data_IF_653592695268
#
_entry.id   IF_653592695268
#
_cell.length_a   1.000
_cell.length_b   1.000
_cell.length_c   1.000
_cell.angle_alpha   90.00
_cell.angle_beta   90.00
_cell.angle_gamma   90.00
#
_symmetry.space_group_name_H-M   'P 1'
#
loop_
_entity.id
_entity.type
_entity.pdbx_description
1 polymer ?
#
# COMPACT_ATOMS: atom_id res chain seq x y z
N UNK A 1 -7.20 -18.39 -12.72
CA UNK A 1 -8.51 -18.40 -12.74
C UNK A 1 -9.44 -17.35 -12.94
N UNK A 2 -9.13 -16.10 -12.73
CA UNK A 2 -9.83 -14.56 -13.24
C UNK A 2 -10.38 -14.48 -14.45
N UNK A 3 -10.32 -15.09 -15.54
CA UNK A 3 -10.28 -14.77 -16.91
C UNK A 3 -11.82 -14.69 -17.11
N UNK A 4 -12.93 -14.67 -16.07
CA UNK A 4 -14.56 -14.25 -16.02
C UNK A 4 -14.88 -13.45 -15.72
N UNK A 5 -13.69 -12.17 -15.16
CA UNK A 5 -14.08 -10.60 -15.25
C UNK A 5 -14.75 -10.40 -13.67
N UNK A 6 -15.48 -11.70 -12.98
CA UNK A 6 -15.49 -12.06 -11.68
C UNK A 6 -14.63 -12.09 -10.79
N UNK A 7 -14.87 -11.24 -9.72
CA UNK A 7 -14.03 -12.12 -8.70
C UNK A 7 -15.10 -12.97 -7.55
N UNK A 8 -14.72 -14.40 -7.51
CA UNK A 8 -15.56 -14.98 -6.59
C UNK A 8 -15.44 -15.26 -5.24
N UNK A 9 -16.34 -15.93 -4.12
CA UNK A 9 -16.50 -15.97 -2.84
C UNK A 9 -15.08 -17.22 -3.08
N UNK A 10 -15.22 -18.04 -3.49
CA UNK A 10 -13.90 -19.03 -3.43
C UNK A 10 -12.21 -18.40 -3.80
N UNK A 11 -12.39 -17.31 -4.94
CA UNK A 11 -11.21 -16.13 -5.05
C UNK A 11 -10.56 -15.96 -3.17
N UNK A 12 -11.86 -15.32 -2.64
CA UNK A 12 -11.73 -14.46 -1.60
C UNK A 12 -10.76 -15.71 -0.41
N UNK A 13 -12.17 -17.36 -0.40
CA UNK A 13 -11.40 -17.81 0.48
C UNK A 13 -9.70 -18.23 0.33
N UNK A 14 -9.45 -17.96 -1.00
CA UNK A 14 -7.92 -18.23 -1.07
C UNK A 14 -7.17 -17.60 -0.80
N UNK A 15 -7.04 -16.22 -0.99
CA UNK A 15 -6.30 -15.25 -0.48
C UNK A 15 -6.42 -15.19 0.50
N UNK A 16 -7.73 -15.88 1.95
CA UNK A 16 -7.42 -15.78 3.04
C UNK A 16 -6.48 -16.88 3.78
N UNK A 17 -6.75 -17.96 3.01
CA UNK A 17 -5.81 -19.34 3.38
C UNK A 17 -4.60 -18.72 3.19
N UNK A 18 -4.00 -18.18 1.75
CA UNK A 18 -2.83 -17.36 1.59
C UNK A 18 -2.18 -16.86 3.15
N UNK A 19 -3.12 -15.73 3.23
CA UNK A 19 -3.05 -15.15 4.01
C UNK A 19 -2.48 -15.42 5.51
N UNK A 20 -2.87 -16.51 6.22
CA UNK A 20 -2.88 -17.28 7.05
C UNK A 20 -1.66 -17.86 6.66
N UNK A 21 -1.43 -18.80 5.83
CA UNK A 21 -0.04 -19.47 5.68
C UNK A 21 1.04 -18.75 5.62
N UNK A 22 1.38 -17.44 4.68
CA UNK A 22 1.35 -16.03 5.29
C UNK A 22 2.47 -16.22 6.33
N UNK A 23 1.30 -15.95 6.82
CA UNK A 23 1.20 -15.63 9.13
C UNK A 23 2.05 -16.20 9.66
N UNK A 24 1.95 -17.43 9.39
CA UNK A 24 2.32 -18.69 10.05
C UNK A 24 3.66 -18.80 9.23
N UNK A 25 4.23 -18.69 7.86
CA UNK A 25 5.64 -18.54 8.04
C UNK A 25 6.18 -17.62 8.54
N UNK A 26 5.88 -15.87 8.49
CA UNK A 26 6.39 -14.98 8.97
C UNK A 26 6.63 -14.94 10.48
N UNK A 27 5.60 -15.98 11.40
CA UNK A 27 5.59 -16.26 12.76
C UNK A 27 7.29 -16.93 13.03
N UNK A 28 7.23 -18.08 12.21
CA UNK A 28 8.29 -19.20 12.43
C UNK A 28 9.38 -18.42 11.88
N UNK A 29 9.25 -17.54 10.71
CA UNK A 29 10.89 -16.78 10.58
C UNK A 29 11.11 -15.58 11.60
N UNK A 30 10.42 -14.90 12.38
CA UNK A 30 10.24 -14.39 13.42
C UNK A 30 11.08 -14.32 14.40
N UNK A 31 11.30 -15.47 14.82
CA UNK A 31 12.62 -15.55 16.01
C UNK A 31 13.99 -14.65 16.45
N UNK A 32 14.01 -13.58 15.00
CA UNK A 32 15.50 -13.78 15.55
C UNK A 32 15.66 -12.18 15.18
N UNK A 33 14.83 -11.31 15.27
CA UNK A 33 14.95 -9.88 14.84
C UNK A 33 15.53 -9.09 16.27
N UNK A 34 16.38 -8.22 16.48
CA UNK A 34 16.76 -7.67 17.17
C UNK A 34 15.33 -7.02 18.20
N UNK A 35 15.53 -7.00 19.23
CA UNK A 35 14.68 -6.11 19.77
C UNK A 35 14.91 -4.63 19.49
N UNK A 36 14.46 -3.80 19.03
CA UNK A 36 14.95 -2.11 18.73
C UNK A 36 13.96 -1.31 19.84
N UNK A 37 15.07 -0.85 20.30
CA UNK A 37 15.00 0.07 21.81
C UNK A 37 13.76 0.86 22.02
N UNK A 38 13.00 0.08 22.88
CA UNK A 38 11.69 1.05 22.97
C UNK A 38 12.07 2.35 23.93
N UNK A 39 11.69 2.99 24.27
CA UNK A 39 11.68 4.27 24.79
C UNK A 39 11.37 3.64 26.43
N UNK A 40 12.26 3.52 26.73
CA UNK A 40 12.20 2.98 28.09
C UNK A 40 11.41 4.13 29.05
N UNK A 41 9.87 3.48 29.21
CA UNK A 41 8.89 4.26 30.24
C UNK A 41 9.34 3.74 31.62
N UNK A 42 10.35 4.85 32.21
CA UNK A 42 10.40 4.89 33.40
C UNK A 42 9.48 4.08 34.48
N UNK A 43 9.78 3.31 35.06
CA UNK A 43 8.47 2.40 35.99
C UNK A 43 7.49 1.79 34.99
N UNK A 44 7.46 0.35 35.37
CA UNK A 44 6.22 -0.26 34.74
C UNK A 44 5.03 -0.08 35.12
N UNK A 45 4.31 0.20 34.22
CA UNK A 45 3.30 0.53 34.30
C UNK A 45 2.25 -0.37 34.27
N UNK A 46 0.87 -0.68 35.30
CA UNK A 46 0.47 -1.81 35.36
C UNK A 46 -0.25 -2.95 34.33
N UNK A 47 0.00 -3.45 33.98
CA UNK A 47 -0.62 -4.07 32.57
C UNK A 47 -2.01 -3.67 31.68
N UNK A 48 -2.97 -3.60 33.34
CA UNK A 48 -3.97 -3.22 32.73
C UNK A 48 -4.06 -1.05 31.95
N UNK A 49 -2.90 -0.69 32.37
CA UNK A 49 -3.02 0.69 32.15
C UNK A 49 -2.56 0.98 30.20
N UNK A 50 -1.53 -0.31 30.03
CA UNK A 50 -1.33 -0.54 29.19
C UNK A 50 -2.14 -1.46 28.09
N UNK A 51 -3.20 -1.86 28.40
CA UNK A 51 -4.60 -2.64 28.08
C UNK A 51 -5.30 -1.06 27.36
N UNK A 52 -5.55 0.09 28.34
CA UNK A 52 -6.49 0.87 28.97
C UNK A 52 -5.75 1.88 27.18
N UNK A 53 -4.52 2.12 27.37
CA UNK A 53 -3.71 2.76 26.37
C UNK A 53 -3.78 2.06 24.93
N UNK A 54 -4.12 1.38 24.64
CA UNK A 54 -4.42 0.51 23.45
C UNK A 54 -5.75 -0.12 22.96
N UNK A 55 -6.80 0.28 23.39
CA UNK A 55 -7.90 -0.15 23.66
C UNK A 55 -8.28 1.79 23.61
N UNK A 56 -7.64 2.59 24.04
CA UNK A 56 -8.23 3.93 23.94
C UNK A 56 -7.83 4.69 22.35
N UNK A 57 -6.26 4.00 22.14
CA UNK A 57 -5.22 4.76 20.60
C UNK A 57 -6.10 3.74 19.60
N UNK A 58 -6.43 2.80 19.64
CA UNK A 58 -7.27 2.18 18.39
C UNK A 58 -8.58 2.50 18.07
N UNK A 59 -9.57 3.36 19.44
CA UNK A 59 -10.86 3.89 19.01
C UNK A 59 -10.73 5.08 18.72
N UNK A 60 -9.43 6.03 19.29
CA UNK A 60 -9.00 6.94 18.40
C UNK A 60 -9.02 7.24 16.95
N UNK A 61 -7.63 5.98 16.68
CA UNK A 61 -7.54 5.72 15.60
C UNK A 61 -8.59 5.21 14.32
N UNK A 62 -9.65 4.27 14.61
CA UNK A 62 -10.70 3.62 14.14
C UNK A 62 -11.86 5.24 14.08
N UNK A 63 -11.98 5.91 15.02
CA UNK A 63 -13.05 7.71 14.99
C UNK A 63 -12.12 8.08 14.23
N UNK A 64 -10.63 8.81 14.34
CA UNK A 64 -10.68 9.43 13.16
C UNK A 64 -10.27 9.81 11.85
N UNK A 65 -9.76 7.53 11.58
CA UNK A 65 -9.75 7.53 10.45
C UNK A 65 -11.45 7.65 9.51
N UNK A 66 -11.85 7.47 10.25
CA UNK A 66 -13.64 7.16 10.13
C UNK A 66 -13.93 8.84 9.79
N UNK A 67 -13.75 9.52 10.49
CA UNK A 67 -14.08 10.79 10.38
C UNK A 67 -13.48 11.58 9.21
N UNK A 68 -12.52 11.21 8.85
CA UNK A 68 -11.27 11.42 7.98
C UNK A 68 -11.81 11.42 6.20
N UNK A 69 -12.53 9.99 6.24
CA UNK A 69 -13.00 9.25 5.16
C UNK A 69 -13.97 10.14 5.02
N UNK A 70 -15.01 10.01 5.90
CA UNK A 70 -16.34 10.30 5.58
C UNK A 70 -16.26 12.19 4.85
N UNK A 71 -15.10 12.83 5.81
CA UNK A 71 -15.37 14.51 5.36
C UNK A 71 -14.44 14.43 3.94
N UNK A 72 -13.45 13.58 3.69
CA UNK A 72 -13.13 13.68 2.31
C UNK A 72 -13.92 13.22 1.04
N UNK A 73 -14.62 12.30 1.64
CA UNK A 73 -16.08 11.76 0.38
C UNK A 73 -16.80 12.75 0.31
N UNK A 74 -17.50 13.28 1.38
CA UNK A 74 -18.36 14.70 1.23
C UNK A 74 -17.99 15.55 0.16
N UNK A 75 -16.49 16.17 0.54
CA UNK A 75 -15.89 17.24 -0.46
C UNK A 75 -15.66 16.51 -1.58
N UNK A 76 -15.67 15.23 -2.20
CA UNK A 76 -14.97 14.74 -3.29
C UNK A 76 -16.22 14.84 -4.29
N UNK A 77 -17.45 14.48 -3.57
CA UNK A 77 -18.54 14.52 -3.92
C UNK A 77 -19.15 15.91 -4.58
N UNK A 78 -18.93 16.66 -3.66
CA UNK A 78 -19.24 17.95 -3.92
C UNK A 78 -18.38 18.54 -5.31
N UNK A 79 -16.96 18.27 -5.68
CA UNK A 79 -15.96 18.96 -6.35
C UNK A 79 -16.58 18.06 -7.69
N UNK A 80 -17.41 16.68 -8.00
CA UNK A 80 -18.25 16.19 -8.71
C UNK A 80 -17.66 15.10 -9.31
N UNK A 81 -16.50 14.52 -8.40
CA UNK A 81 -15.76 13.43 -8.65
C UNK A 81 -16.43 12.35 -8.91
N UNK A 82 -15.79 11.26 -9.80
CA UNK A 82 -17.18 10.32 -9.87
C UNK A 82 -16.46 9.15 -8.64
N UNK A 83 -17.66 8.04 -8.55
CA UNK A 83 -16.92 7.26 -7.13
C UNK A 83 -15.82 6.22 -7.48
N UNK A 84 -15.72 5.98 -8.85
CA UNK A 84 -14.15 5.11 -8.99
C UNK A 84 -13.19 6.23 -8.39
N UNK A 85 -13.08 7.47 -8.77
CA UNK A 85 -12.25 7.92 -8.02
C UNK A 85 -12.06 7.91 -6.74
N UNK A 86 -13.22 8.47 -6.09
CA UNK A 86 -13.30 8.85 -5.03
C UNK A 86 -12.56 7.10 -4.27
N UNK A 87 -13.35 6.40 -4.51
CA UNK A 87 -12.85 4.67 -3.65
C UNK A 87 -11.09 5.09 -4.74
N UNK A 88 -10.22 5.11 -5.78
CA UNK A 88 -9.02 4.73 -5.81
C UNK A 88 -7.98 5.76 -5.40
N UNK A 89 -8.41 7.16 -4.86
CA UNK A 89 -7.90 8.04 -4.24
C UNK A 89 -8.53 8.63 -3.04
N UNK A 90 -9.37 9.18 -2.68
CA UNK A 90 -9.38 9.72 -1.61
C UNK A 90 -9.73 8.98 -0.18
N UNK A 91 -10.56 7.49 -0.90
CA UNK A 91 -11.04 6.50 0.23
C UNK A 91 -9.19 5.79 0.79
N UNK A 92 -8.61 5.32 -0.50
CA UNK A 92 -7.21 4.96 -0.59
C UNK A 92 -6.64 5.37 0.44
N UNK A 93 -6.07 6.72 0.14
CA UNK A 93 -5.23 7.75 0.75
C UNK A 93 -5.59 7.84 2.11
N UNK A 94 -6.82 7.92 2.44
CA UNK A 94 -7.19 8.25 3.89
C UNK A 94 -7.39 6.87 4.76
N UNK A 95 -7.32 5.96 4.03
CA UNK A 95 -7.44 4.58 5.11
C UNK A 95 -6.05 4.60 5.25
N UNK A 96 -4.83 4.48 4.17
CA UNK A 96 -3.41 4.43 4.43
C UNK A 96 -2.45 5.57 5.10
N UNK A 97 -3.28 6.56 5.53
CA UNK A 97 -2.61 8.13 6.15
C UNK A 97 -2.44 7.63 7.68
N UNK A 98 -3.36 6.57 8.61
CA UNK A 98 -2.41 6.36 9.79
C UNK A 98 -0.96 5.34 9.45
N UNK A 99 -1.16 4.21 8.54
CA UNK A 99 0.08 3.70 8.44
C UNK A 99 1.05 4.22 7.57
N UNK A 100 0.82 5.06 6.90
CA UNK A 100 1.64 6.29 6.52
C UNK A 100 2.33 7.24 7.79
N UNK A 101 1.82 7.33 8.75
CA UNK A 101 1.96 8.22 10.09
C UNK A 101 2.79 7.57 10.91
N UNK A 102 2.28 6.33 10.88
CA UNK A 102 3.48 4.95 12.19
C UNK A 102 4.38 5.12 10.88
N UNK A 103 4.75 4.62 10.20
CA UNK A 103 6.09 4.27 9.51
C UNK A 103 6.87 5.45 9.60
N UNK A 104 6.33 6.39 8.78
CA UNK A 104 6.97 7.95 9.21
C UNK A 104 8.16 7.99 10.77
N UNK A 105 6.93 7.87 11.70
CA UNK A 105 7.51 8.15 13.10
C UNK A 105 8.72 7.21 13.12
N UNK A 106 8.42 5.83 12.97
CA UNK A 106 9.38 4.42 12.83
C UNK A 106 10.54 5.41 11.93
N UNK A 107 10.81 5.23 10.85
CA UNK A 107 11.99 6.32 10.32
C UNK A 107 12.63 7.25 10.66
N UNK A 108 11.65 8.09 11.51
CA UNK A 108 12.30 9.08 12.19
C UNK A 108 13.08 8.70 12.96
N UNK A 109 12.42 7.91 13.87
CA UNK A 109 13.39 7.49 14.74
C UNK A 109 14.43 5.97 15.08
N UNK A 110 14.93 6.32 13.67
CA UNK A 110 15.59 4.61 13.10
C UNK A 110 15.65 3.68 12.90
N UNK A 111 14.00 3.55 13.06
CA UNK A 111 13.84 2.27 13.43
C UNK A 111 12.97 2.03 11.67
N UNK A 112 14.18 1.54 10.99
CA UNK A 112 13.73 1.62 9.70
C UNK A 112 13.28 0.20 9.28
N UNK A 113 13.20 -1.10 9.98
CA UNK A 113 12.94 -2.22 10.02
C UNK A 113 11.18 -2.44 10.22
N UNK A 114 11.19 -1.63 11.27
CA UNK A 114 9.72 -1.24 11.44
C UNK A 114 8.64 -0.32 10.93
N UNK A 115 9.69 0.70 9.88
CA UNK A 115 9.14 1.33 9.03
C UNK A 115 8.49 0.33 7.97
N UNK A 116 9.75 -0.31 7.27
CA UNK A 116 9.68 -1.16 5.78
C UNK A 116 8.51 -1.80 6.73
N UNK A 117 8.19 -2.81 7.37
CA UNK A 117 7.53 -4.04 8.22
C UNK A 117 6.23 -3.54 7.75
N UNK A 118 6.32 -2.55 8.64
CA UNK A 118 4.47 -2.09 8.63
C UNK A 118 3.88 -1.53 6.64
N UNK A 119 4.75 -1.02 6.09
CA UNK A 119 4.46 -0.97 4.79
C UNK A 119 4.07 -1.97 3.96
N UNK A 120 5.04 -3.11 4.03
CA UNK A 120 4.98 -4.55 3.78
C UNK A 120 3.71 -5.19 4.41
N UNK A 121 3.68 -4.96 5.17
CA UNK A 121 2.83 -6.18 5.94
C UNK A 121 1.20 -5.39 5.85
N UNK A 122 0.92 -3.83 5.75
CA UNK A 122 -0.14 -3.38 5.28
C UNK A 122 -0.78 -3.96 3.89
N UNK A 123 0.12 -3.90 2.99
CA UNK A 123 -0.05 -4.02 2.08
C UNK A 123 -0.77 -5.51 1.56
N UNK A 124 0.44 -6.64 2.02
CA UNK A 124 -0.08 -7.72 2.26
C UNK A 124 -1.34 -8.09 2.64
N UNK A 125 -1.90 -7.72 4.05
CA UNK A 125 -2.97 -7.17 4.72
C UNK A 125 -4.55 -6.91 3.97
N UNK A 126 -4.06 -5.90 2.98
CA UNK A 126 -4.86 -5.09 2.25
C UNK A 126 -5.50 -6.19 0.76
N UNK A 127 -4.06 -6.71 0.32
CA UNK A 127 -3.96 -7.36 -0.84
C UNK A 127 -5.17 -8.73 -0.31
N UNK A 128 -4.44 -9.83 0.90
CA UNK A 128 -4.98 -11.16 0.95
C UNK A 128 -5.98 -11.14 1.91
N UNK A 129 -6.02 -9.78 2.98
CA UNK A 129 -7.18 -9.78 4.08
C UNK A 129 -8.17 -9.23 3.64
N UNK A 130 -7.92 -8.06 3.41
CA UNK A 130 -9.53 -7.16 3.10
C UNK A 130 -9.77 -7.36 1.68
N UNK A 131 -9.31 -7.43 0.85
CA UNK A 131 -9.77 -7.95 -1.18
C UNK A 131 -10.33 -9.59 -0.50
N UNK A 132 -9.70 -10.13 0.13
CA UNK A 132 -10.43 -11.72 0.59
C UNK A 132 -11.49 -11.71 1.31
N UNK A 133 -11.37 -11.21 2.53
CA UNK A 133 -12.40 -11.05 3.48
C UNK A 133 -13.88 -10.10 2.53
N UNK A 134 -13.50 -8.86 1.90
CA UNK A 134 -14.22 -7.74 0.88
C UNK A 134 -15.20 -9.31 -0.23
N UNK A 135 -14.42 -10.22 -0.74
CA UNK A 135 -15.16 -11.02 -1.52
C UNK A 135 -16.27 -12.46 -0.88
N UNK A 136 -15.37 -12.50 0.27
CA UNK A 136 -16.73 -13.51 0.71
C UNK A 136 -18.01 -12.66 1.44
N UNK A 137 -17.78 -11.85 1.69
CA UNK A 137 -19.14 -10.98 2.57
C UNK A 137 -19.70 -10.55 1.19
N UNK A 138 -19.39 -10.09 0.38
CA UNK A 138 -19.87 -9.62 -0.73
C UNK A 138 -21.52 -10.32 -1.05
N UNK A 139 -22.65 -9.55 -1.18
CA UNK A 139 -23.68 -10.53 -1.78
C UNK A 139 -23.43 -11.07 -2.93
N UNK A 140 -22.57 -10.28 -4.05
CA UNK A 140 -22.46 -10.64 -5.40
C UNK A 140 -21.13 -10.79 -5.69
N UNK A 141 -20.45 -11.37 -6.48
CA UNK A 141 -19.39 -11.62 -7.07
C UNK A 141 -18.87 -9.92 -7.17
N UNK A 142 -17.61 -9.84 -7.21
CA UNK A 142 -16.99 -8.24 -7.01
C UNK A 142 -16.87 -8.10 -8.82
N UNK A 143 -17.11 -7.20 -9.46
CA UNK A 143 -17.08 -6.88 -10.99
C UNK A 143 -15.85 -6.13 -10.39
N UNK A 144 -14.95 -6.61 -11.25
CA UNK A 144 -13.77 -6.03 -11.50
C UNK A 144 -13.73 -4.91 -13.47
N UNK A 145 -13.79 -3.73 -12.99
CA UNK A 145 -13.91 -2.75 -13.84
C UNK A 145 -12.64 -2.49 -15.04
N UNK A 146 -13.05 -2.82 -16.59
CA UNK A 146 -12.21 -3.38 -17.65
C UNK A 146 -10.96 -2.54 -17.26
N UNK A 147 -10.70 -1.24 -17.42
CA UNK A 147 -9.78 0.18 -16.98
C UNK A 147 -8.59 -0.63 -16.04
N UNK A 148 -9.42 -1.30 -14.62
CA UNK A 148 -8.35 -1.98 -13.68
C UNK A 148 -7.48 -2.87 -13.83
N UNK A 149 -8.50 -3.73 -15.26
CA UNK A 149 -7.49 -5.16 -15.88
C UNK A 149 -6.53 -4.63 -16.71
N UNK A 150 -6.87 -3.33 -17.47
CA UNK A 150 -5.92 -3.00 -18.38
C UNK A 150 -4.88 -1.99 -18.39
N UNK A 151 -5.32 -1.62 -17.17
CA UNK A 151 -4.12 -0.44 -17.05
C UNK A 151 -3.72 -0.48 -15.10
N UNK A 152 -4.45 -0.28 -14.25
CA UNK A 152 -4.48 -0.18 -12.66
C UNK A 152 -3.72 -1.58 -12.05
N UNK A 153 -4.15 -3.08 -12.79
CA UNK A 153 -3.42 -3.67 -12.36
C UNK A 153 -2.22 -4.38 -13.05
N UNK A 154 -1.81 -4.16 -14.34
CA UNK A 154 -0.47 -3.88 -14.77
C UNK A 154 0.44 -2.96 -13.95
N UNK A 155 0.16 -1.53 -13.76
CA UNK A 155 1.05 -1.01 -13.34
C UNK A 155 1.11 -1.58 -11.60
N UNK A 156 0.26 -1.74 -10.89
CA UNK A 156 0.43 -2.34 -9.79
C UNK A 156 1.55 -3.34 -9.66
N UNK A 157 1.44 -4.19 -10.80
CA UNK A 157 2.20 -5.52 -10.40
C UNK A 157 3.61 -4.92 -11.25
N UNK A 158 3.85 -4.05 -11.96
CA UNK A 158 4.95 -3.96 -12.35
C UNK A 158 5.61 -2.69 -11.50
N UNK A 159 4.78 -1.49 -10.71
CA UNK A 159 5.49 -1.61 -9.16
C UNK A 159 6.36 -2.45 -8.10
N UNK A 160 5.11 -3.36 -8.06
CA UNK A 160 5.50 -4.48 -7.42
C UNK A 160 6.66 -5.36 -7.36
N UNK A 161 6.94 -5.53 -8.74
CA UNK A 161 8.01 -5.90 -9.07
C UNK A 161 9.06 -4.89 -9.10
N UNK A 162 9.01 -3.79 -9.22
CA UNK A 162 10.44 -2.64 -9.25
C UNK A 162 10.76 -2.72 -7.48
N UNK A 163 9.77 -3.05 -6.89
CA UNK A 163 10.01 -3.29 -5.14
C UNK A 163 11.57 -4.15 -4.83
N UNK A 164 11.13 -5.20 -5.30
CA UNK A 164 11.88 -6.47 -5.20
C UNK A 164 13.55 -6.03 -5.59
N UNK A 165 14.18 -5.38 -6.14
CA UNK A 165 15.44 -5.42 -5.90
C UNK A 165 16.24 -4.48 -5.44
N UNK A 166 14.78 -3.14 -5.01
CA UNK A 166 15.03 -2.43 -4.27
C UNK A 166 14.93 -2.67 -2.71
N UNK A 167 14.59 -3.55 -2.13
CA UNK A 167 14.57 -4.58 -0.98
C UNK A 167 15.43 -5.44 -0.73
N UNK A 168 15.99 -6.37 -1.80
CA UNK A 168 17.27 -7.04 -2.17
C UNK A 168 18.83 -6.23 -1.83
N UNK A 169 18.53 -5.15 -2.20
CA UNK A 169 19.95 -4.05 -2.69
C UNK A 169 20.19 -3.97 -0.87
N UNK A 170 20.34 -4.63 0.10
CA UNK A 170 20.52 -4.56 1.35
C UNK A 170 19.69 -3.83 2.06
N UNK A 171 17.84 -4.30 2.11
CA UNK A 171 17.33 -3.62 3.02
C UNK A 171 17.46 -1.69 3.30
N UNK A 172 18.92 -1.25 2.41
CA UNK A 172 18.60 -0.27 2.79
C UNK A 172 18.06 1.17 1.54
N UNK A 173 16.88 1.70 1.92
CA UNK A 173 16.47 2.52 0.53
C UNK A 173 17.06 3.79 0.56
N UNK A 174 17.24 4.39 0.12
CA UNK A 174 17.99 5.68 0.01
C UNK A 174 17.21 6.86 -0.49
N UNK A 175 17.26 7.99 -0.34
CA UNK A 175 16.51 8.94 -0.34
C UNK A 175 16.31 8.94 -1.95
N UNK A 176 17.16 9.05 -2.76
CA UNK A 176 16.62 9.23 -4.20
C UNK A 176 15.81 8.00 -4.59
N UNK A 177 15.86 7.00 -4.29
CA UNK A 177 15.00 5.70 -4.48
C UNK A 177 13.32 6.12 -3.81
N UNK A 178 13.60 6.49 -2.37
CA UNK A 178 12.22 6.79 -1.91
C UNK A 178 11.71 8.59 -2.79
N UNK A 179 12.05 9.15 -3.08
CA UNK A 179 12.04 10.41 -3.97
C UNK A 179 11.02 9.80 -5.52
N UNK A 180 12.02 9.17 -6.24
CA UNK A 180 11.72 8.18 -7.19
C UNK A 180 10.42 7.47 -6.93
N UNK A 181 10.18 6.56 -6.06
CA UNK A 181 8.87 5.91 -6.14
C UNK A 181 7.63 7.15 -5.78
N UNK A 182 8.06 8.45 -4.58
CA UNK A 182 7.11 9.33 -4.60
C UNK A 182 6.64 10.37 -6.34
N UNK A 183 7.86 10.58 -7.10
CA UNK A 183 7.28 10.95 -8.04
C UNK A 183 6.24 10.14 -8.92
N UNK A 184 6.92 8.59 -8.83
CA UNK A 184 6.01 7.71 -9.52
C UNK A 184 4.58 7.34 -9.37
N UNK A 185 4.45 7.92 -8.18
CA UNK A 185 3.14 8.16 -7.38
C UNK A 185 2.06 9.41 -7.87
N UNK A 186 2.86 10.32 -7.47
CA UNK A 186 2.39 11.81 -7.81
C UNK A 186 2.48 11.54 -9.34
N UNK A 187 2.83 10.89 -10.31
CA UNK A 187 2.65 10.54 -11.56
C UNK A 187 1.49 10.14 -11.62
N UNK A 188 1.20 9.08 -11.49
CA UNK A 188 0.34 7.92 -11.15
C UNK A 188 -0.94 8.65 -10.77
N UNK A 189 -1.25 9.31 -9.88
CA UNK A 189 -2.54 10.55 -9.50
C UNK A 189 -2.68 11.66 -9.92
N UNK A 190 -1.61 12.22 -10.62
CA UNK A 190 -2.21 13.20 -11.11
C UNK A 190 -3.00 12.80 -12.83
N UNK A 191 -2.54 11.58 -13.29
CA UNK A 191 -3.56 10.98 -14.41
C UNK A 191 -4.64 10.64 -14.29
N UNK A 192 -4.77 9.88 -13.28
CA UNK A 192 -6.30 9.62 -12.68
C UNK A 192 -6.72 10.69 -12.65
N UNK A 193 -6.45 11.77 -11.91
CA UNK A 193 -7.34 13.13 -11.95
C UNK A 193 -7.32 13.62 -13.21
N UNK A 194 -6.46 13.67 -13.95
CA UNK A 194 -6.69 14.37 -15.66
C UNK A 194 -7.70 13.81 -16.42
N UNK A 195 -7.52 12.29 -16.26
CA UNK A 195 -8.49 11.53 -16.89
C UNK A 195 -10.03 11.98 -16.47
N UNK A 196 -10.27 12.39 -14.75
CA UNK A 196 -11.40 12.56 -14.48
C UNK A 196 -12.10 13.82 -14.65
N UNK A 197 -11.15 14.86 -14.47
CA UNK A 197 -11.35 16.45 -15.08
C UNK A 197 -11.51 16.44 -16.41
N UNK A 198 -11.74 15.76 -17.12
CA UNK A 198 -12.19 15.61 -18.83
C UNK A 198 -11.08 16.41 -18.63
N UNK A 199 -9.71 16.76 -18.82
CA UNK A 199 -8.83 17.59 -19.06
C UNK A 199 -8.34 17.43 -20.67
N UNK A 200 -8.12 17.91 -21.56
CA UNK A 200 -7.16 17.68 -22.73
C UNK A 200 -5.88 17.07 -22.39
N UNK A 201 -5.49 17.14 -21.82
CA UNK A 201 -3.78 16.88 -20.93
C UNK A 201 -3.85 15.46 -20.81
N UNK A 202 -5.16 14.28 -20.99
CA UNK A 202 -5.47 13.07 -20.11
C UNK A 202 -4.88 12.49 -21.54
N UNK A 203 -5.33 12.29 -22.58
CA UNK A 203 -4.86 11.67 -23.64
C UNK A 203 -3.07 11.67 -23.47
N UNK A 204 -2.58 12.88 -23.45
CA UNK A 204 -1.04 13.25 -23.24
C UNK A 204 -0.27 12.43 -22.14
N UNK A 205 -1.23 12.58 -21.34
CA UNK A 205 -0.54 11.83 -19.95
C UNK A 205 -0.34 10.16 -19.68
N UNK A 206 -1.68 9.77 -20.62
CA UNK A 206 -1.85 8.50 -21.03
C UNK A 206 -0.82 7.76 -21.86
N UNK A 207 -0.40 8.58 -22.84
CA UNK A 207 0.53 7.93 -23.90
C UNK A 207 1.78 8.20 -22.68
N UNK A 208 1.99 9.33 -22.08
CA UNK A 208 3.10 9.49 -21.03
C UNK A 208 3.64 8.68 -20.13
N UNK A 209 2.60 8.07 -19.45
CA UNK A 209 2.52 7.21 -18.61
C UNK A 209 2.69 5.83 -19.13
N UNK A 210 2.22 5.46 -20.93
CA UNK A 210 2.88 4.49 -21.06
C UNK A 210 4.17 4.49 -21.72
N UNK A 211 4.70 5.34 -22.24
CA UNK A 211 6.01 5.69 -22.39
C UNK A 211 6.92 6.53 -22.04
N UNK A 212 6.48 6.22 -20.73
CA UNK A 212 7.70 6.59 -20.10
C UNK A 212 7.71 5.94 -18.57
N UNK A 213 6.67 5.58 -17.69
CA UNK A 213 6.93 4.96 -16.47
C UNK A 213 6.93 3.64 -17.08
N UNK A 214 6.95 2.92 -18.04
CA UNK A 214 6.97 1.65 -17.80
C UNK A 214 9.07 1.41 -18.26
N UNK A 215 9.67 2.13 -19.28
CA UNK A 215 11.12 2.38 -19.42
C UNK A 215 11.26 2.51 -18.78
N UNK A 216 11.19 4.27 -17.87
CA UNK A 216 11.76 4.47 -16.33
C UNK A 216 11.90 3.11 -15.34
N UNK A 217 10.45 2.74 -15.48
CA UNK A 217 10.48 1.65 -14.25
C UNK A 217 11.69 0.53 -14.77
N UNK A 218 11.43 0.05 -16.19
CA UNK A 218 12.44 -1.04 -16.87
C UNK A 218 13.97 -0.80 -16.22
N UNK A 219 14.20 0.91 -16.43
CA UNK A 219 15.62 1.36 -16.31
C UNK A 219 16.41 1.28 -14.82
N UNK A 220 14.96 1.43 -14.09
CA UNK A 220 15.61 1.19 -12.85
C UNK A 220 15.59 0.28 -11.94
N UNK A 221 14.69 -0.60 -12.32
CA UNK A 221 14.74 -1.82 -12.00
C UNK A 221 16.48 -2.70 -12.32
N UNK A 222 16.51 -2.41 -13.90
CA UNK A 222 18.07 -2.53 -14.72
C UNK A 222 19.24 -2.32 -13.89
N UNK A 223 18.88 -0.75 -13.16
CA UNK A 223 20.09 -0.18 -12.37
C UNK A 223 19.99 -0.31 -10.84
N UNK A 224 18.88 -0.84 -11.10
CA UNK A 224 18.49 -0.85 -9.13
C UNK A 224 19.30 -2.84 -8.95
N UNK A 225 19.19 -3.69 -10.01
CA UNK A 225 19.87 -4.98 -9.80
C UNK A 225 20.79 -5.02 -10.45
N UNK A 226 21.66 -4.06 -11.11
CA UNK A 226 23.02 -4.22 -11.77
C UNK A 226 23.48 -3.09 -10.12
N UNK A 227 23.20 -2.11 -9.35
CA UNK A 227 23.99 -1.61 -8.26
C UNK A 227 24.14 -2.84 -7.23
N UNK A 228 22.54 -3.64 -7.00
CA UNK A 228 22.78 -4.48 -6.02
C UNK A 228 23.80 -5.53 -6.20
N UNK A 229 23.48 -6.23 -7.32
CA UNK A 229 24.94 -6.95 -7.62
C UNK A 229 26.51 -6.67 -7.74
N UNK A 230 27.01 -5.17 -8.13
CA UNK A 230 28.38 -4.66 -7.78
C UNK A 230 28.09 -4.34 -5.73
N UNK A 231 27.39 -4.07 -5.16
CA UNK A 231 27.26 -4.40 -3.67
C UNK A 231 27.59 -5.52 -3.28
N UNK A 232 27.75 -6.97 -3.65
CA UNK A 232 27.54 -7.97 -3.24
C UNK A 232 28.79 -8.74 -3.80
N UNK A 233 29.38 -8.53 -4.98
CA UNK A 233 30.42 -8.35 -5.53
C UNK A 233 31.94 -7.32 -5.56
#
# INVERSE_FOLDING_TARGET
MSWSGEFSKFDGALLLVALLVCLVIIIRQGGQSPRHGRAATSGKPRTFTRMAMLAAGLLMLVAGGHLLVDASVVIAIHLGLSERIIGLTVIAIGTSLPALMTSLIAALRGERDIAVGNVIGSNLFNLLGVLGLTALVAPTPLTISPNALVFDLPIMLGVSLLCVPLFYSGYRMDRIEGLLLLALYLTYGLHILAISTGMALAERLEGLMLTFALPVLGIIVAWGTVRAWRRQH
#
